data_IF_011990531736
#
_entry.id   IF_011990531736
#
_cell.length_a   1.000
_cell.length_b   1.000
_cell.length_c   1.000
_cell.angle_alpha   90.00
_cell.angle_beta   90.00
_cell.angle_gamma   90.00
#
_symmetry.space_group_name_H-M   'P 1'
#
loop_
_entity.id
_entity.type
_entity.pdbx_description
1 polymer ?
#
# COMPACT_ATOMS: atom_id res chain seq x y z
N UNK A 1 -7.24 -10.18 7.31
CA UNK A 1 -8.09 -8.86 6.61
C UNK A 1 -8.31 -9.88 5.26
N UNK A 2 -9.61 -9.23 4.43
CA UNK A 2 -10.44 -9.87 3.59
C UNK A 2 -11.65 -8.78 2.72
N UNK A 3 -12.12 -8.83 1.80
CA UNK A 3 -12.62 -7.99 1.36
C UNK A 3 -14.22 -7.64 1.30
N UNK A 4 -14.97 -7.00 0.80
CA UNK A 4 -16.73 -7.46 0.70
C UNK A 4 -16.99 -5.83 -0.31
N UNK A 5 -18.52 -6.35 -0.75
CA UNK A 5 -18.35 -5.77 -1.98
C UNK A 5 -18.74 -5.75 -3.37
N UNK A 6 -17.36 -5.18 -4.12
CA UNK A 6 -17.32 -6.09 -5.41
C UNK A 6 -17.08 -7.66 -5.40
N UNK A 7 -18.00 -7.92 -6.47
CA UNK A 7 -18.71 -9.72 -6.91
C UNK A 7 -17.46 -10.08 -8.22
N UNK A 8 -17.68 -9.36 -8.88
CA UNK A 8 -16.55 -9.73 -10.05
C UNK A 8 -16.48 -8.42 -10.98
N UNK A 9 -15.28 -8.12 -11.80
CA UNK A 9 -15.16 -6.75 -12.29
C UNK A 9 -16.07 -5.96 -12.83
N UNK A 10 -17.18 -5.97 -13.34
CA UNK A 10 -18.29 -5.05 -13.81
C UNK A 10 -19.62 -5.25 -12.98
N UNK A 11 -19.82 -5.86 -11.67
CA UNK A 11 -20.51 -5.92 -10.75
C UNK A 11 -20.24 -5.99 -9.29
N UNK A 12 -20.74 -5.12 -8.69
CA UNK A 12 -20.92 -4.93 -6.92
C UNK A 12 -22.09 -4.51 -6.76
N UNK A 13 -22.18 -5.20 -5.16
CA UNK A 13 -23.32 -5.14 -4.73
C UNK A 13 -23.08 -4.71 -3.33
N UNK A 14 -23.13 -3.37 -2.53
CA UNK A 14 -22.81 -2.60 -1.45
C UNK A 14 -24.08 -2.90 -0.48
N UNK A 15 -25.40 -3.13 -1.25
CA UNK A 15 -26.67 -3.47 -0.38
C UNK A 15 -26.06 -4.19 1.35
N UNK A 16 -26.55 -3.38 2.56
CA UNK A 16 -26.56 -3.64 3.79
C UNK A 16 -26.48 -5.49 3.93
N UNK A 17 -27.29 -6.35 3.16
CA UNK A 17 -28.07 -7.38 3.42
C UNK A 17 -26.83 -8.60 2.17
N UNK A 18 -26.15 -8.08 1.34
CA UNK A 18 -25.12 -8.56 0.59
C UNK A 18 -23.47 -7.99 1.59
N UNK A 19 -23.45 -7.00 2.30
CA UNK A 19 -22.00 -6.97 2.66
C UNK A 19 -22.29 -7.95 3.85
N UNK A 20 -23.69 -8.21 4.58
CA UNK A 20 -23.39 -9.14 5.96
C UNK A 20 -23.04 -10.90 5.33
N UNK A 21 -23.80 -11.13 3.91
CA UNK A 21 -23.63 -12.19 3.36
C UNK A 21 -22.43 -12.64 2.56
N UNK A 22 -21.54 -11.19 2.57
CA UNK A 22 -20.23 -11.45 1.54
C UNK A 22 -19.41 -12.17 2.88
N UNK A 23 -19.25 -11.27 4.28
CA UNK A 23 -18.82 -11.13 5.70
C UNK A 23 -19.26 -13.25 6.39
N UNK A 24 -20.67 -13.37 6.03
CA UNK A 24 -20.38 -15.22 6.34
C UNK A 24 -20.03 -16.15 5.85
N UNK A 25 -19.93 -15.34 4.75
CA UNK A 25 -19.22 -16.78 3.65
C UNK A 25 -17.70 -16.51 3.38
N UNK A 26 -17.37 -15.02 4.09
CA UNK A 26 -15.44 -15.10 4.22
C UNK A 26 -15.14 -16.03 5.40
N UNK A 27 -16.17 -15.89 6.51
CA UNK A 27 -16.16 -16.85 7.97
C UNK A 27 -15.69 -18.05 7.53
N UNK A 28 -16.94 -18.42 6.84
CA UNK A 28 -17.01 -19.96 6.59
C UNK A 28 -15.97 -20.67 5.50
N UNK A 29 -15.58 -20.10 4.85
CA UNK A 29 -14.39 -20.11 3.95
C UNK A 29 -13.01 -19.97 4.56
N UNK A 30 -12.45 -19.03 5.73
CA UNK A 30 -11.37 -19.12 6.81
C UNK A 30 -11.87 -20.19 7.50
N UNK A 31 -12.80 -20.64 8.03
CA UNK A 31 -13.06 -21.23 8.72
C UNK A 31 -12.84 -20.59 10.68
N UNK A 32 -12.96 -19.83 10.73
CA UNK A 32 -13.49 -18.62 11.57
C UNK A 32 -14.23 -18.06 12.32
N UNK A 33 -14.57 -18.09 13.29
CA UNK A 33 -15.72 -16.97 14.01
C UNK A 33 -15.44 -15.32 13.88
N UNK A 34 -14.50 -14.84 13.54
CA UNK A 34 -14.06 -13.18 13.48
C UNK A 34 -12.98 -13.09 12.34
N UNK A 35 -13.12 -11.95 12.10
CA UNK A 35 -12.24 -11.27 10.82
C UNK A 35 -11.56 -9.94 11.49
N UNK A 36 -10.07 -9.82 11.67
CA UNK A 36 -9.67 -8.90 12.26
C UNK A 36 -9.71 -7.35 11.63
N UNK A 37 -9.86 -7.75 9.74
CA UNK A 37 -9.82 -6.04 8.77
C UNK A 37 -11.19 -7.02 7.96
N UNK A 38 -11.96 -5.77 7.67
CA UNK A 38 -12.84 -6.11 6.18
C UNK A 38 -13.20 -4.82 5.92
N UNK A 39 -12.29 -4.93 3.94
CA UNK A 39 -12.13 -3.40 3.38
C UNK A 39 -13.32 -3.64 2.60
N UNK A 40 -14.23 -2.71 2.78
CA UNK A 40 -14.86 -2.26 1.67
C UNK A 40 -13.84 -1.61 0.70
N UNK A 41 -13.94 -2.34 -0.95
CA UNK A 41 -13.09 -1.86 -1.74
C UNK A 41 -14.11 -1.60 -3.13
N UNK A 42 -13.12 -0.24 -3.75
CA UNK A 42 -14.06 0.69 -4.96
C UNK A 42 -14.66 1.16 -4.48
N UNK A 43 -14.67 1.65 -3.42
CA UNK A 43 -15.75 2.75 -2.75
C UNK A 43 -16.08 3.85 -3.77
N UNK A 44 -14.92 4.02 -4.74
CA UNK A 44 -15.65 5.30 -5.87
C UNK A 44 -16.15 5.10 -6.55
N UNK A 45 -16.95 3.80 -6.88
CA UNK A 45 -17.60 3.33 -8.34
C UNK A 45 -19.29 3.25 -7.57
N UNK A 46 -19.31 3.90 -6.29
CA UNK A 46 -20.59 3.69 -5.63
C UNK A 46 -20.51 5.48 -5.12
N UNK A 47 -21.88 5.60 -5.23
CA UNK A 47 -22.66 6.86 -4.10
C UNK A 47 -22.29 7.30 -3.18
N UNK A 48 -22.41 8.18 -2.32
CA UNK A 48 -22.21 8.76 -1.16
C UNK A 48 -23.19 8.20 0.01
N UNK A 49 -24.14 7.93 -0.31
CA UNK A 49 -25.09 7.20 0.85
C UNK A 49 -25.06 5.87 0.19
N UNK A 50 -25.26 5.47 -0.78
CA UNK A 50 -24.61 3.58 -0.74
C UNK A 50 -23.17 4.00 0.26
N UNK A 51 -22.11 4.49 0.05
CA UNK A 51 -21.06 4.54 0.90
C UNK A 51 -21.54 4.37 2.25
N UNK A 52 -21.66 5.28 2.86
CA UNK A 52 -22.50 5.56 4.07
C UNK A 52 -22.87 4.07 4.96
N UNK A 53 -24.07 3.76 4.22
CA UNK A 53 -24.45 2.48 4.43
C UNK A 53 -23.92 1.35 4.40
N UNK A 54 -23.08 1.16 3.48
CA UNK A 54 -21.78 -0.21 3.98
C UNK A 54 -21.42 0.10 5.23
N UNK A 55 -20.99 1.43 5.36
CA UNK A 55 -19.46 1.48 6.70
C UNK A 55 -20.47 1.04 7.94
N UNK A 56 -21.65 1.80 7.75
CA UNK A 56 -22.81 1.67 8.80
C UNK A 56 -22.98 -0.09 9.20
N UNK A 57 -23.27 -0.72 8.27
CA UNK A 57 -23.36 -1.98 8.10
C UNK A 57 -21.92 -2.99 8.82
N UNK A 58 -21.02 -2.66 8.29
CA UNK A 58 -19.37 -3.24 8.69
C UNK A 58 -18.90 -2.66 10.15
N UNK A 59 -19.76 -0.88 10.77
CA UNK A 59 -19.37 -0.80 11.97
C UNK A 59 -20.46 -1.78 12.80
N UNK A 60 -21.93 -2.12 12.19
CA UNK A 60 -22.53 -2.88 13.32
C UNK A 60 -21.75 -4.00 13.48
N UNK A 61 -21.36 -4.82 12.44
CA UNK A 61 -20.69 -6.21 12.47
C UNK A 61 -19.62 -6.25 13.64
N UNK A 62 -19.01 -4.51 13.18
CA UNK A 62 -17.98 -4.59 14.40
C UNK A 62 -18.18 -4.63 15.77
N UNK A 63 -19.37 -3.80 16.17
CA UNK A 63 -19.88 -4.23 17.66
C UNK A 63 -20.55 -5.09 18.00
N UNK A 64 -20.74 -6.03 16.98
CA UNK A 64 -21.00 -7.25 17.08
C UNK A 64 -19.96 -8.65 17.49
N UNK A 65 -18.70 -8.31 17.33
CA UNK A 65 -17.57 -8.90 17.24
C UNK A 65 -17.11 -9.69 16.26
N UNK A 66 -17.88 -9.92 15.81
CA UNK A 66 -17.52 -10.34 14.03
C UNK A 66 -16.18 -10.33 13.27
N UNK A 67 -16.14 -8.29 13.47
CA UNK A 67 -15.22 -8.02 12.74
C UNK A 67 -14.36 -6.77 13.59
N UNK A 68 -13.03 -7.02 13.59
CA UNK A 68 -12.33 -6.13 14.54
C UNK A 68 -11.77 -4.59 14.06
N UNK A 69 -11.50 -4.27 12.82
CA UNK A 69 -11.25 -3.06 12.25
C UNK A 69 -12.05 -2.86 10.71
N UNK A 70 -12.79 -2.02 10.31
CA UNK A 70 -13.21 -1.48 9.22
C UNK A 70 -12.54 -0.52 8.28
N UNK A 71 -12.10 -0.94 6.86
CA UNK A 71 -11.35 -0.18 6.50
C UNK A 71 -11.76 0.04 5.31
N UNK A 72 -11.52 0.98 4.03
CA UNK A 72 -12.13 1.46 2.84
C UNK A 72 -11.07 1.79 2.04
N UNK A 73 -11.20 1.53 0.70
CA UNK A 73 -9.98 1.37 -0.34
C UNK A 73 -10.98 2.11 -1.08
N UNK A 74 -9.83 3.07 -2.32
CA UNK A 74 -10.81 3.74 -3.33
C UNK A 74 -11.69 5.20 -3.12
N UNK A 75 -11.55 5.22 -1.79
CA UNK A 75 -12.44 6.87 -2.09
C UNK A 75 -12.30 7.64 -3.27
N UNK A 76 -13.11 8.90 -2.64
CA UNK A 76 -12.63 9.72 -3.84
C UNK A 76 -11.57 10.94 -3.34
N UNK A 77 -10.89 10.63 -2.11
CA UNK A 77 -10.14 11.35 -1.61
C UNK A 77 -8.46 11.00 -2.33
N UNK A 78 -7.90 12.13 -2.92
CA UNK A 78 -6.82 11.78 -4.40
C UNK A 78 -5.74 10.82 -3.49
N UNK A 79 -5.37 10.02 -2.40
CA UNK A 79 -4.88 9.20 -1.85
C UNK A 79 -5.51 7.81 -1.47
N UNK A 80 -6.43 7.25 -1.49
CA UNK A 80 -6.73 6.00 -1.08
C UNK A 80 -6.78 5.29 -2.77
N UNK A 81 -5.71 5.45 -3.08
CA UNK A 81 -5.72 4.49 -4.55
C UNK A 81 -3.89 3.83 -3.81
N UNK A 82 -3.79 2.94 -4.62
CA UNK A 82 -2.31 1.71 -4.56
C UNK A 82 -1.81 2.24 -5.08
N UNK A 83 -0.54 2.61 -4.69
CA UNK A 83 0.89 2.76 -5.18
C UNK A 83 1.04 4.31 -5.15
N UNK A 84 0.81 5.07 -4.18
CA UNK A 84 0.15 6.57 -3.74
C UNK A 84 1.84 6.78 -2.72
N UNK A 85 2.41 5.88 -2.10
CA UNK A 85 3.59 5.75 -1.65
C UNK A 85 4.60 5.00 -2.10
N UNK A 86 5.41 5.47 -2.97
CA UNK A 86 6.56 4.46 -3.38
C UNK A 86 7.62 5.47 -3.92
N UNK A 87 8.45 4.70 -4.65
CA UNK A 87 9.92 5.54 -5.09
C UNK A 87 9.78 6.78 -6.10
N UNK A 88 8.62 5.93 -7.11
CA UNK A 88 7.52 7.14 -8.05
C UNK A 88 6.97 8.17 -7.99
N UNK A 89 6.10 7.74 -6.82
CA UNK A 89 4.77 8.33 -6.05
C UNK A 89 5.01 8.68 -4.45
N UNK A 90 5.03 9.52 -4.16
CA UNK A 90 4.53 10.33 -2.68
C UNK A 90 3.35 11.54 -2.60
N UNK A 91 2.02 11.00 -3.25
CA UNK A 91 1.42 11.94 -2.94
C UNK A 91 0.46 11.56 -1.31
N UNK A 92 0.91 10.20 -0.90
CA UNK A 92 0.33 9.80 0.81
C UNK A 92 0.51 10.59 1.38
N UNK A 93 2.55 11.16 1.33
CA UNK A 93 3.10 11.85 2.01
C UNK A 93 1.91 13.28 2.31
N UNK A 94 2.39 13.79 1.07
CA UNK A 94 2.19 15.15 0.89
C UNK A 94 0.82 15.32 0.68
N UNK A 95 -0.20 14.74 0.77
CA UNK A 95 -2.09 15.11 1.26
C UNK A 95 -2.78 14.40 2.03
N UNK A 96 -2.27 13.15 2.53
CA UNK A 96 -3.54 12.12 2.90
C UNK A 96 -3.12 11.64 4.73
N UNK A 97 -2.21 11.64 4.81
CA UNK A 97 -1.51 10.91 6.07
C UNK A 97 -2.07 12.05 7.38
N UNK A 98 -1.70 13.27 7.41
CA UNK A 98 -2.04 14.38 8.48
C UNK A 98 -4.17 14.44 8.15
N UNK A 99 -4.46 14.31 7.14
CA UNK A 99 -5.76 14.71 7.30
C UNK A 99 -6.51 13.44 8.00
N UNK A 100 -5.69 12.10 7.79
CA UNK A 100 -6.42 11.08 7.78
C UNK A 100 -6.38 10.80 9.58
N UNK A 101 -5.07 11.06 9.91
CA UNK A 101 -5.10 11.36 11.60
C UNK A 101 -5.60 12.29 11.84
N UNK A 102 -6.52 13.11 11.49
CA UNK A 102 -7.30 14.25 12.15
C UNK A 102 -8.86 13.27 12.21
N UNK A 103 -8.93 12.97 11.11
CA UNK A 103 -10.23 12.12 11.14
C UNK A 103 -10.00 11.57 11.83
N UNK A 104 -9.57 10.61 12.38
CA UNK A 104 -9.17 9.62 13.52
C UNK A 104 -9.13 7.82 13.25
N UNK A 105 -8.51 8.78 11.86
CA UNK A 105 -7.76 7.12 11.04
C UNK A 105 -6.57 6.51 11.86
N UNK A 106 -6.55 5.38 12.09
CA UNK A 106 -5.69 4.30 13.19
C UNK A 106 -4.69 4.04 12.21
N UNK A 107 -5.10 3.35 11.11
CA UNK A 107 -4.29 2.77 10.35
C UNK A 107 -4.06 2.98 8.99
N UNK A 108 -3.09 3.40 7.49
CA UNK A 108 -3.29 3.37 6.65
C UNK A 108 -2.12 2.15 6.17
N UNK A 109 -2.55 1.46 5.19
CA UNK A 109 -2.08 0.30 4.15
C UNK A 109 -1.36 1.12 2.78
N UNK A 110 -0.55 1.10 3.19
CA UNK A 110 0.57 1.19 1.21
C UNK A 110 0.55 0.26 0.92
N UNK A 111 -0.25 0.39 -0.28
CA UNK A 111 -0.18 -1.10 -1.11
C UNK A 111 0.72 -0.94 -2.31
N UNK A 112 1.08 -1.86 -2.75
CA UNK A 112 2.02 -1.43 -4.38
C UNK A 112 2.99 -0.81 -3.73
N UNK A 113 4.05 -1.17 -3.42
CA UNK A 113 5.62 -0.35 -3.13
C UNK A 113 6.45 -0.69 -3.76
N UNK A 114 5.65 -1.21 -5.00
CA UNK A 114 6.95 -1.33 -6.38
C UNK A 114 5.92 -0.76 -7.29
N UNK A 115 4.96 0.16 -7.39
CA UNK A 115 4.13 0.93 -8.47
C UNK A 115 3.68 -0.07 -9.58
N UNK A 116 2.68 -0.98 -8.46
CA UNK A 116 2.21 -2.60 -9.76
C UNK A 116 3.48 -3.05 -10.60
N UNK A 117 4.87 -3.20 -10.50
CA UNK A 117 5.32 -4.29 -10.89
C UNK A 117 6.51 -3.14 -11.79
N UNK A 118 5.93 -1.51 -11.85
CA UNK A 118 6.95 -0.32 -12.52
C UNK A 118 8.45 -0.45 -11.84
N UNK A 119 8.60 -0.81 -10.47
CA UNK A 119 9.62 -0.27 -10.16
C UNK A 119 10.38 -1.59 -9.80
N UNK A 120 10.82 -2.73 -10.94
CA UNK A 120 11.93 -3.77 -11.23
C UNK A 120 12.97 -3.23 -12.52
N UNK A 121 14.03 -4.19 -11.78
CA UNK A 121 15.03 -4.54 -13.18
C UNK A 121 14.85 -5.33 -14.36
N UNK A 122 13.60 -6.08 -14.10
CA UNK A 122 13.46 -6.68 -15.55
C UNK A 122 12.60 -5.77 -16.00
N UNK A 123 12.65 -5.39 -17.90
CA UNK A 123 12.20 -4.65 -18.54
C UNK A 123 10.64 -5.38 -18.56
N UNK A 124 9.58 -4.40 -18.65
CA UNK A 124 7.92 -4.63 -18.42
C UNK A 124 7.98 -5.62 -19.87
N UNK A 125 7.52 -6.63 -20.01
CA UNK A 125 7.77 -7.71 -21.27
C UNK A 125 6.74 -6.85 -22.08
N UNK A 126 7.56 -6.84 -23.30
CA UNK A 126 7.58 -5.95 -24.45
C UNK A 126 6.53 -6.85 -25.37
N UNK A 127 5.33 -6.86 -25.55
CA UNK A 127 4.62 -7.48 -26.22
C UNK A 127 2.89 -7.76 -25.90
N UNK A 128 1.90 -8.46 -26.21
CA UNK A 128 0.50 -8.65 -25.97
C UNK A 128 0.42 -8.42 -24.45
N UNK A 129 1.43 -8.68 -23.40
CA UNK A 129 0.97 -8.28 -21.92
C UNK A 129 1.47 -7.20 -21.35
N UNK A 130 1.84 -5.98 -22.56
CA UNK A 130 1.76 -4.63 -22.51
C UNK A 130 0.66 -3.93 -22.42
N UNK A 131 -0.67 -4.66 -22.25
CA UNK A 131 -1.71 -4.31 -22.07
C UNK A 131 -2.24 -3.93 -20.86
N UNK A 132 -1.68 -3.67 -19.91
CA UNK A 132 -2.25 -3.89 -18.67
C UNK A 132 -1.87 -2.66 -17.55
N UNK A 133 -0.57 -2.40 -17.99
CA UNK A 133 0.44 -1.30 -16.35
C UNK A 133 -0.30 -0.26 -17.68
N UNK A 134 -1.02 0.81 -16.51
CA UNK A 134 -1.56 2.12 -16.77
C UNK A 134 -0.38 3.62 -17.19
N UNK A 135 1.02 2.75 -16.78
CA UNK A 135 2.13 3.68 -17.17
C UNK A 135 2.16 3.71 -18.56
N UNK A 136 2.38 4.96 -18.47
CA UNK A 136 2.70 5.53 -20.67
C UNK A 136 4.11 5.06 -20.88
N UNK A 137 4.90 4.36 -22.14
CA UNK A 137 5.85 3.81 -22.64
C UNK A 137 6.54 5.05 -21.97
N UNK A 138 6.83 6.44 -21.93
CA UNK A 138 7.67 7.54 -21.61
C UNK A 138 8.26 6.90 -19.93
N UNK A 139 7.36 6.88 -19.21
CA UNK A 139 7.61 6.66 -17.74
C UNK A 139 8.03 5.37 -18.13
N UNK A 140 7.79 4.15 -18.40
CA UNK A 140 8.35 2.65 -18.29
C UNK A 140 9.99 3.05 -18.55
N UNK A 141 10.37 3.65 -19.76
CA UNK A 141 11.12 3.90 -19.94
C UNK A 141 12.29 4.41 -19.10
N UNK A 142 12.00 5.30 -18.64
CA UNK A 142 12.73 6.02 -17.30
C UNK A 142 12.67 5.68 -15.97
N UNK A 143 12.21 4.59 -15.85
CA UNK A 143 11.91 3.68 -14.89
C UNK A 143 13.35 2.90 -15.09
N UNK A 144 12.97 2.47 -16.43
CA UNK A 144 14.28 1.41 -16.51
C UNK A 144 15.93 1.94 -16.45
N UNK A 145 15.56 3.59 -16.80
CA UNK A 145 16.95 4.13 -16.55
C UNK A 145 17.63 4.19 -15.12
N UNK A 146 16.27 4.04 -14.52
CA UNK A 146 16.42 4.29 -12.91
C UNK A 146 17.08 3.06 -12.36
N UNK A 147 16.50 1.97 -12.69
CA UNK A 147 16.87 0.79 -12.48
C UNK A 147 18.33 0.44 -12.83
N UNK A 148 18.87 0.36 -14.24
CA UNK A 148 20.22 0.73 -14.42
C UNK A 148 21.36 1.15 -13.73
N UNK A 149 20.80 2.56 -13.47
CA UNK A 149 21.68 3.39 -12.32
C UNK A 149 21.83 2.93 -11.26
N UNK A 150 20.67 2.45 -10.45
CA UNK A 150 21.19 1.59 -9.10
C UNK A 150 21.30 0.35 -9.19
N UNK A 151 21.64 -0.60 -10.40
CA UNK A 151 22.50 -1.43 -10.41
C UNK A 151 23.70 -1.34 -10.96
N UNK A 152 23.95 -0.04 -11.17
CA UNK A 152 25.24 0.32 -11.32
C UNK A 152 26.15 0.76 -10.22
N UNK A 153 25.10 1.11 -9.17
CA UNK A 153 25.68 1.34 -7.77
C UNK A 153 25.64 -0.13 -7.08
N UNK A 154 25.74 -1.07 -7.28
CA UNK A 154 25.22 -2.43 -6.74
C UNK A 154 24.19 -2.91 -6.06
N UNK A 155 22.76 -2.32 -5.97
CA UNK A 155 21.74 -2.63 -5.60
C UNK A 155 20.85 -2.93 -6.99
N UNK A 156 19.16 -3.43 -6.50
CA UNK A 156 18.36 -3.35 -7.17
C UNK A 156 17.14 -2.75 -7.25
N UNK A 157 16.73 -1.95 -7.98
CA UNK A 157 15.55 -1.09 -7.66
C UNK A 157 14.13 -1.62 -7.31
N UNK A 158 14.55 -2.88 -7.19
CA UNK A 158 13.08 -3.42 -6.55
C UNK A 158 13.18 -3.38 -4.76
N UNK A 159 14.73 -3.51 -4.39
CA UNK A 159 15.29 -3.39 -2.99
C UNK A 159 15.19 -2.36 -2.59
N UNK A 160 15.64 -1.22 -3.67
CA UNK A 160 15.70 0.20 -3.19
C UNK A 160 14.28 1.10 -3.00
N UNK A 161 13.46 0.91 -4.17
CA UNK A 161 12.14 0.72 -3.80
C UNK A 161 10.95 0.64 -2.73
N UNK A 162 11.28 -0.55 -2.33
CA UNK A 162 10.79 -1.52 -0.98
C UNK A 162 11.38 -0.29 -0.09
N UNK A 163 12.31 -0.47 0.37
CA UNK A 163 13.34 0.47 1.47
C UNK A 163 13.03 1.71 1.62
N UNK A 164 12.77 2.44 0.56
CA UNK A 164 12.15 3.66 0.43
C UNK A 164 10.72 3.59 0.97
N UNK A 165 9.96 2.79 0.12
CA UNK A 165 7.99 2.17 1.10
C UNK A 165 8.26 2.33 2.42
N UNK A 166 9.33 1.43 2.68
CA UNK A 166 9.00 0.75 4.37
C UNK A 166 9.31 2.31 4.89
N UNK A 167 10.80 2.96 4.96
CA UNK A 167 11.78 4.21 5.35
C UNK A 167 10.01 5.12 5.29
N UNK A 168 9.73 5.59 4.73
CA UNK A 168 8.73 6.29 4.50
C UNK A 168 7.45 6.00 5.18
N UNK A 169 6.69 4.84 5.26
CA UNK A 169 5.55 4.79 5.88
C UNK A 169 6.00 4.39 7.72
N UNK A 170 7.01 4.37 7.72
CA UNK A 170 7.53 4.07 9.38
C UNK A 170 7.77 5.90 9.52
N UNK A 171 8.19 6.42 9.32
CA UNK A 171 8.18 7.91 9.42
C UNK A 171 7.09 8.74 9.42
N UNK A 172 6.23 8.37 9.04
CA UNK A 172 4.90 8.82 8.47
C UNK A 172 3.71 8.35 9.72
N UNK A 173 4.23 6.86 10.91
CA UNK A 173 3.55 6.60 11.35
C UNK A 173 4.08 7.67 12.88
N UNK A 174 3.13 8.22 13.05
CA UNK A 174 3.26 9.28 14.35
C UNK A 174 2.11 9.55 14.74
N UNK A 175 1.47 10.12 15.70
CA UNK A 175 0.33 10.69 16.56
C UNK A 175 -0.47 9.82 16.58
N UNK A 176 -0.50 8.50 16.65
CA UNK A 176 -1.30 7.45 16.44
C UNK A 176 -1.85 7.37 15.67
N UNK A 177 -1.41 7.60 14.11
CA UNK A 177 -1.52 6.83 12.88
C UNK A 177 -0.77 5.97 12.87
N UNK A 178 -0.63 4.75 12.20
CA UNK A 178 0.76 3.38 12.08
C UNK A 178 -0.15 3.39 10.33
N UNK A 179 1.15 3.35 9.52
CA UNK A 179 0.93 3.36 8.00
C UNK A 179 2.23 2.13 7.95
N UNK A 180 1.63 1.39 7.03
CA UNK A 180 2.12 0.07 7.21
C UNK A 180 2.12 -0.19 4.90
N UNK A 181 3.23 -0.81 4.90
CA UNK A 181 3.49 -1.25 3.75
C UNK A 181 3.05 -2.78 3.49
N UNK A 182 2.49 -3.00 2.30
CA UNK A 182 1.78 -4.12 2.02
C UNK A 182 2.43 -4.81 1.11
N UNK A 183 3.13 -6.03 0.29
CA UNK A 183 4.15 -6.61 -0.50
C UNK A 183 3.31 -7.46 -1.31
N UNK A 184 2.93 -7.64 -2.23
CA UNK A 184 2.59 -8.82 -2.96
C UNK A 184 3.69 -9.92 -3.41
N UNK A 185 3.52 -11.32 -2.90
CA UNK A 185 3.88 -12.31 -3.16
C UNK A 185 3.51 -13.57 -3.95
N UNK A 186 4.23 -14.07 -5.08
CA UNK A 186 4.21 -15.14 -5.54
C UNK A 186 4.69 -16.51 -5.19
N UNK A 187 5.88 -16.34 -5.17
CA UNK A 187 6.54 -17.20 -4.46
C UNK A 187 7.68 -17.40 -3.47
N UNK A 188 8.25 -17.98 -3.24
CA UNK A 188 9.19 -18.79 -1.67
C UNK A 188 10.05 -17.40 -2.11
N UNK A 189 11.24 -16.97 -2.97
CA UNK A 189 11.95 -16.60 -3.42
C UNK A 189 11.63 -14.82 -3.05
N UNK A 190 10.27 -14.18 -3.89
CA UNK A 190 9.60 -13.14 -3.49
C UNK A 190 9.55 -13.06 -2.07
N UNK A 191 9.32 -13.98 -1.28
CA UNK A 191 8.94 -13.28 -0.05
C UNK A 191 10.34 -13.77 0.63
N UNK A 192 10.96 -14.20 0.50
CA UNK A 192 12.52 -14.12 1.38
C UNK A 192 13.40 -13.01 0.80
N UNK A 193 13.51 -12.50 -0.20
CA UNK A 193 13.48 -11.27 -1.16
C UNK A 193 13.07 -9.61 -0.07
N UNK A 194 11.64 -9.72 -0.08
CA UNK A 194 11.08 -9.18 0.60
C UNK A 194 11.15 -9.02 2.15
N UNK A 195 11.42 -9.89 2.59
CA UNK A 195 11.52 -9.76 4.06
C UNK A 195 13.43 -9.49 3.94
N UNK A 196 14.30 -9.84 3.79
CA UNK A 196 15.67 -9.61 3.58
C UNK A 196 16.04 -7.90 3.22
N UNK A 197 15.17 -7.39 2.10
CA UNK A 197 15.14 -6.20 1.99
C UNK A 197 14.21 -5.38 3.15
N UNK A 198 13.40 -6.06 3.63
CA UNK A 198 12.88 -5.35 4.77
C UNK A 198 13.99 -5.23 6.46
N UNK A 199 14.53 -6.08 6.30
CA UNK A 199 15.88 -5.90 7.47
C UNK A 199 16.90 -5.28 7.40
N UNK A 200 17.13 -4.93 5.80
CA UNK A 200 18.00 -4.15 5.53
C UNK A 200 17.95 -2.25 5.49
N UNK A 201 16.47 -1.89 6.24
CA UNK A 201 16.25 -0.75 6.58
C UNK A 201 15.51 -0.59 7.87
N UNK A 202 15.08 -1.63 8.86
CA UNK A 202 15.05 -1.79 10.21
C UNK A 202 15.82 -2.07 10.91
N UNK A 203 15.89 -1.68 11.97
CA UNK A 203 16.56 -2.91 13.02
C UNK A 203 15.79 -3.71 14.27
N UNK A 204 16.58 -4.25 14.24
CA UNK A 204 15.64 -5.23 15.45
C UNK A 204 15.75 -4.61 17.06
N UNK A 205 13.98 -4.71 17.53
CA UNK A 205 13.30 -4.02 18.80
C UNK A 205 14.08 -4.61 20.03
N UNK A 206 14.97 -4.05 20.31
CA UNK A 206 15.20 -3.86 22.11
C UNK A 206 14.42 -4.45 22.91
N UNK A 207 13.02 -4.29 22.78
CA UNK A 207 11.78 -4.42 24.05
C UNK A 207 11.68 -5.99 23.87
N UNK A 208 11.74 -6.68 22.42
CA UNK A 208 11.52 -7.98 22.51
C UNK A 208 12.81 -8.99 23.00
N UNK A 209 14.17 -8.22 23.05
CA UNK A 209 15.56 -8.96 23.76
C UNK A 209 15.07 -8.76 25.06
N UNK A 210 15.18 -9.16 26.07
CA UNK A 210 15.77 -9.22 27.60
C UNK A 210 15.95 -10.24 28.07
N UNK A 211 15.30 -11.32 26.99
CA UNK A 211 15.16 -13.04 27.60
C UNK A 211 15.41 -13.73 26.35
N UNK A 212 15.95 -13.22 25.20
CA UNK A 212 16.56 -14.69 24.20
C UNK A 212 18.22 -14.73 24.58
N UNK A 213 17.68 -16.21 25.34
CA UNK A 213 19.26 -16.62 25.23
C UNK A 213 19.48 -16.74 24.00
N UNK A 214 20.92 -16.36 24.28
CA UNK A 214 22.25 -16.92 23.15
C UNK A 214 21.99 -18.32 22.14
N UNK A 215 21.44 -18.01 20.68
CA UNK A 215 20.36 -19.08 20.35
C UNK A 215 18.89 -19.31 20.15
N UNK A 216 18.47 -18.14 19.77
CA UNK A 216 17.12 -18.37 18.44
C UNK A 216 17.68 -18.53 17.62
N UNK A 217 17.09 -19.83 16.67
CA UNK A 217 17.73 -20.08 15.51
C UNK A 217 17.49 -19.22 14.49
N UNK A 218 16.60 -18.77 14.42
CA UNK A 218 15.87 -18.06 13.33
C UNK A 218 15.71 -16.34 13.76
N UNK A 219 16.31 -15.86 12.36
CA UNK A 219 16.49 -14.57 12.05
C UNK A 219 15.36 -14.03 11.75
N UNK A 220 13.85 -13.61 12.48
CA UNK A 220 12.55 -13.43 12.11
C UNK A 220 12.27 -11.71 12.20
N UNK A 221 11.12 -11.77 11.22
CA UNK A 221 11.20 -10.12 10.46
C UNK A 221 10.54 -9.59 11.58
N UNK A 222 9.11 -10.27 12.40
CA UNK A 222 9.04 -9.92 13.55
C UNK A 222 9.66 -9.22 14.48
N UNK A 223 11.12 -9.46 14.96
CA UNK A 223 11.99 -9.03 15.75
C UNK A 223 12.07 -7.76 14.95
N UNK A 224 11.73 -7.05 13.92
CA UNK A 224 12.41 -6.09 13.38
C UNK A 224 11.07 -5.13 13.58
N UNK A 225 11.39 -3.85 13.88
CA UNK A 225 10.12 -2.85 14.50
C UNK A 225 10.57 -1.16 13.69
N UNK A 226 11.61 -0.96 14.64
CA UNK A 226 11.83 0.94 14.59
C UNK A 226 12.47 0.80 13.02
N UNK A 227 13.14 1.90 12.43
CA UNK A 227 13.53 2.14 11.60
C UNK A 227 15.53 2.30 11.83
N UNK A 228 16.43 1.52 10.95
CA UNK A 228 17.81 2.19 10.64
C UNK A 228 17.91 3.28 10.31
N UNK A 229 18.04 4.38 10.86
CA UNK A 229 18.44 5.59 10.27
C UNK A 229 19.56 5.87 9.88
N UNK A 230 20.85 4.94 10.41
CA UNK A 230 22.22 4.83 9.50
C UNK A 230 22.16 4.04 8.08
N UNK A 231 20.84 3.30 7.95
CA UNK A 231 20.40 2.59 6.56
C UNK A 231 19.96 3.65 5.49
N UNK A 232 18.76 4.59 6.47
CA UNK A 232 17.94 5.01 5.87
C UNK A 232 19.18 6.32 5.46
N UNK A 233 20.40 7.09 6.07
CA UNK A 233 21.23 7.36 5.31
C UNK A 233 21.78 6.62 4.38
N UNK A 234 22.17 5.96 4.61
CA UNK A 234 22.73 5.17 3.14
C UNK A 234 22.32 5.20 2.16
N UNK A 235 20.97 4.83 2.19
CA UNK A 235 20.14 4.43 1.06
C UNK A 235 19.95 6.09 0.51
N UNK A 236 20.46 7.25 0.86
CA UNK A 236 19.36 8.60 0.87
C UNK A 236 20.41 9.00 -0.55
N UNK A 237 20.89 8.84 -0.89
CA UNK A 237 21.47 8.49 -2.60
C UNK A 237 20.99 7.72 -3.46
N UNK A 238 20.90 7.12 -3.12
CA UNK A 238 20.01 5.83 -4.56
C UNK A 238 19.13 6.29 -4.41
N UNK A 239 18.09 6.80 -3.48
CA UNK A 239 16.21 7.63 -3.79
C UNK A 239 16.59 8.48 -4.28
N UNK A 240 17.30 9.82 -4.22
CA UNK A 240 17.36 11.11 -4.42
C UNK A 240 18.07 10.66 -6.20
N UNK A 241 18.64 9.92 -6.26
CA UNK A 241 19.40 9.47 -7.63
C UNK A 241 18.33 8.74 -8.55
N UNK A 242 17.68 7.79 -8.32
CA UNK A 242 16.42 7.23 -8.95
C UNK A 242 15.44 8.20 -9.11
N UNK A 243 14.90 8.90 -8.34
CA UNK A 243 14.03 9.71 -8.07
C UNK A 243 14.13 11.43 -9.43
N UNK A 244 15.36 11.55 -9.11
CA UNK A 244 16.32 12.29 -10.05
C UNK A 244 16.03 11.87 -11.60
N UNK A 245 16.70 10.61 -11.94
CA UNK A 245 16.28 10.43 -13.15
C UNK A 245 14.83 10.59 -13.69
N UNK A 246 13.51 10.42 -12.70
CA UNK A 246 12.65 10.62 -13.19
C UNK A 246 11.93 11.93 -13.49
N UNK A 247 12.59 12.80 -13.19
CA UNK A 247 11.71 14.39 -13.37
C UNK A 247 10.75 14.84 -13.68
N UNK A 248 10.20 15.61 -14.23
CA UNK A 248 9.04 15.18 -15.03
C UNK A 248 7.95 14.12 -14.68
N UNK A 249 8.54 13.35 -14.49
CA UNK A 249 7.51 11.30 -14.16
C UNK A 249 7.19 11.34 -12.23
N UNK A 250 7.95 12.19 -11.33
CA UNK A 250 7.81 12.26 -10.29
C UNK A 250 6.63 12.63 -10.08
N UNK A 251 6.08 11.76 -8.84
CA UNK A 251 4.54 11.42 -8.45
C UNK A 251 3.47 11.70 -9.56
N UNK A 252 4.00 11.75 -10.77
CA UNK A 252 2.89 11.14 -11.72
C UNK A 252 1.88 9.96 -11.65
N UNK A 253 0.54 9.89 -11.73
CA UNK A 253 -0.59 9.40 -10.61
C UNK A 253 -1.03 8.78 -12.53
N UNK A 254 -0.93 7.60 -12.81
CA UNK A 254 -1.31 6.68 -13.78
C UNK A 254 -2.89 6.57 -13.55
N UNK A 255 -3.87 6.93 -12.58
CA UNK A 255 -5.18 7.05 -12.44
C UNK A 255 -6.46 7.94 -12.64
N UNK A 256 -5.55 9.32 -12.42
CA UNK A 256 -5.88 10.47 -13.03
C UNK A 256 -6.36 10.92 -13.67
N UNK A 257 -6.72 10.18 -15.23
CA UNK A 257 -7.10 10.60 -16.58
C UNK A 257 -8.21 9.65 -16.58
N UNK A 258 -8.57 8.76 -15.88
CA UNK A 258 -10.14 7.87 -15.39
C UNK A 258 -11.09 8.29 -14.70
N UNK A 259 -10.94 9.45 -14.07
CA UNK A 259 -12.21 9.94 -13.40
C UNK A 259 -13.15 10.04 -14.39
N UNK A 260 -14.50 9.28 -13.83
CA UNK A 260 -15.48 10.48 -14.31
C UNK A 260 -15.86 11.90 -13.49
N UNK A 261 -16.08 12.53 -14.80
CA UNK A 261 -15.91 14.09 -14.30
C UNK A 261 -17.01 14.43 -13.38
N UNK A 262 -17.52 13.78 -12.62
CA UNK A 262 -18.62 14.10 -11.37
C UNK A 262 -17.97 14.69 -10.44
N UNK A 263 -18.06 16.00 -9.80
CA UNK A 263 -17.83 16.12 -8.68
C UNK A 263 -16.52 17.04 -7.63
N UNK A 264 -16.08 17.32 -8.31
CA UNK A 264 -15.00 18.11 -8.45
C UNK A 264 -15.06 19.45 -8.34
N UNK A 265 -16.13 20.20 -9.22
CA UNK A 265 -16.37 21.34 -9.27
C UNK A 265 -17.09 22.29 -7.80
N UNK A 266 -17.52 21.42 -6.93
CA UNK A 266 -18.21 22.19 -5.82
C UNK A 266 -17.05 22.51 -4.52
N UNK A 267 -15.77 22.56 -4.40
CA UNK A 267 -14.32 22.96 -3.07
C UNK A 267 -13.73 24.01 -3.61
N UNK A 268 -13.87 25.08 -4.71
CA UNK A 268 -13.21 25.65 -4.82
C UNK A 268 -14.19 27.16 -4.84
N UNK A 269 -15.48 27.17 -4.52
CA UNK A 269 -16.11 28.33 -4.07
C UNK A 269 -16.67 28.31 -3.22
N UNK A 270 -16.09 28.50 -1.84
CA UNK A 270 -16.83 29.20 -0.96
C UNK A 270 -15.65 28.84 0.91
#
# INVERSE_FOLDING_TARGET
MTKAGRICEDYSDYSPEWIRKSVARSLKRFATSYLDVVSCQDVEFVNFEETLQVVETLYELSHSGVIRCVEISGADIDILEAGQLTLQNTWLEKGGLNAFGLAGVKAVCNSSPLAIRLLRNVRVPVGALVKWHPAPPELRAVCQEAAESVQDQGDSLVSVALRFSISRAQKASQNGLNDTTITGIISESDLEENVQTAKQILQKSTILAPNAGINSPDDLLFEYGDLDEEAVSRDSPLYEGARTIRGRWLDYDFFWPQRPKAQVQAQRED
#
